data_IF_354993507569
#
_entry.id   IF_354993507569
#
_cell.length_a   1.000
_cell.length_b   1.000
_cell.length_c   1.000
_cell.angle_alpha   90.00
_cell.angle_beta   90.00
_cell.angle_gamma   90.00
#
_symmetry.space_group_name_H-M   'P 1'
#
loop_
_entity.id
_entity.type
_entity.pdbx_description
1 polymer ?
#
# COMPACT_ATOMS: atom_id res chain seq x y z
N UNK A 1 0.35 15.09 -11.17
CA UNK A 1 -0.72 13.85 -11.26
C UNK A 1 -0.19 13.46 -9.60
N UNK A 2 -1.15 12.52 -8.66
CA UNK A 2 -1.31 12.41 -7.65
C UNK A 2 -0.79 10.81 -7.43
N UNK A 3 -0.11 10.26 -6.70
CA UNK A 3 0.05 9.04 -6.45
C UNK A 3 -0.68 8.28 -5.80
N UNK A 4 -1.06 7.41 -5.18
CA UNK A 4 -1.68 6.44 -3.88
C UNK A 4 -0.89 5.48 -3.66
N UNK A 5 -0.34 4.75 -3.19
CA UNK A 5 -0.25 3.54 -2.91
C UNK A 5 -1.00 3.18 -1.63
N UNK A 6 -1.73 2.22 -1.56
CA UNK A 6 -2.70 1.50 -0.50
C UNK A 6 -2.25 0.36 -0.62
N UNK A 7 -2.28 -0.38 0.70
CA UNK A 7 -1.92 -2.01 0.93
C UNK A 7 -2.87 -2.34 1.86
N UNK A 8 -3.65 -3.64 1.94
CA UNK A 8 -4.13 -4.33 2.82
C UNK A 8 -3.38 -5.19 3.32
N UNK A 9 -3.42 -5.13 4.60
CA UNK A 9 -1.82 -5.81 5.25
C UNK A 9 -2.06 -7.38 5.30
N UNK A 10 -1.52 -8.00 5.17
CA UNK A 10 -1.62 -9.74 5.10
C UNK A 10 -2.80 -10.34 4.86
N UNK A 11 -3.32 -9.52 3.84
CA UNK A 11 -4.61 -10.20 3.11
C UNK A 11 -4.38 -10.95 2.03
N UNK A 12 -4.91 -12.63 2.56
CA UNK A 12 -5.03 -13.72 1.62
C UNK A 12 -5.98 -13.45 0.06
N UNK A 13 -5.43 -14.12 -0.76
CA UNK A 13 -5.60 -14.33 -2.11
C UNK A 13 -6.96 -15.01 -1.85
N UNK A 14 -7.34 -16.17 -1.07
CA UNK A 14 -8.45 -16.80 -0.96
C UNK A 14 -9.72 -16.22 -0.07
N UNK A 15 -9.17 -15.40 0.84
CA UNK A 15 -9.57 -14.34 1.98
C UNK A 15 -10.89 -13.48 0.92
N UNK A 16 -9.58 -13.03 -0.17
CA UNK A 16 -10.00 -12.15 -0.73
C UNK A 16 -11.53 -12.44 -1.92
N UNK A 17 -11.11 -13.84 -2.27
CA UNK A 17 -12.36 -14.15 -3.65
C UNK A 17 -13.40 -14.47 -2.26
N UNK A 18 -13.51 -14.64 -1.31
CA UNK A 18 -14.71 -15.22 -0.16
C UNK A 18 -15.25 -14.00 0.09
N UNK A 19 -14.76 -12.73 0.50
CA UNK A 19 -15.52 -11.33 0.42
C UNK A 19 -16.31 -10.92 -0.81
N UNK A 20 -17.33 -10.36 -0.02
CA UNK A 20 -18.19 -9.42 -1.01
C UNK A 20 -17.69 -7.92 -0.81
N UNK A 21 -17.08 -7.70 -1.59
CA UNK A 21 -16.68 -5.72 -1.84
C UNK A 21 -17.09 -5.48 -3.22
N UNK A 22 -18.67 -4.83 -3.42
CA UNK A 22 -19.13 -4.09 -4.21
C UNK A 22 -17.95 -2.95 -4.56
N UNK A 23 -17.39 -1.61 -3.94
CA UNK A 23 -16.88 -1.19 -3.72
C UNK A 23 -14.92 -1.12 -4.75
N UNK A 24 -14.67 -1.96 -4.01
CA UNK A 24 -12.88 -2.86 -4.92
C UNK A 24 -14.02 -3.04 -6.34
N UNK A 25 -15.05 -3.70 -6.38
CA UNK A 25 -15.02 -4.25 -7.97
C UNK A 25 -15.76 -3.27 -8.58
N UNK A 26 -16.38 -2.35 -8.03
CA UNK A 26 -16.77 -0.80 -9.08
C UNK A 26 -15.18 -0.19 -9.63
N UNK A 27 -14.28 -0.12 -8.61
CA UNK A 27 -12.39 0.35 -8.75
C UNK A 27 -12.01 -0.59 -9.75
N UNK A 28 -12.22 -1.20 -9.42
CA UNK A 28 -11.91 -2.98 -10.43
C UNK A 28 -11.93 -2.66 -11.96
N UNK A 29 -13.36 -2.26 -11.98
CA UNK A 29 -14.07 -2.55 -13.12
C UNK A 29 -13.70 -0.97 -13.93
N UNK A 30 -13.46 -0.16 -12.95
CA UNK A 30 -13.19 1.40 -13.77
C UNK A 30 -11.38 1.41 -14.50
N UNK A 31 -10.92 0.66 -14.17
CA UNK A 31 -9.52 0.64 -14.98
C UNK A 31 -9.33 -0.84 -15.29
N UNK A 32 -10.38 -1.35 -15.74
CA UNK A 32 -10.27 -2.72 -16.50
C UNK A 32 -9.99 -3.64 -16.04
N UNK A 33 -9.92 -4.26 -15.00
CA UNK A 33 -9.76 -5.16 -14.20
C UNK A 33 -11.17 -5.77 -13.69
N UNK A 34 -11.60 -7.31 -14.21
CA UNK A 34 -12.00 -7.62 -13.47
C UNK A 34 -12.66 -8.76 -12.40
N UNK A 35 -11.49 -9.32 -12.18
CA UNK A 35 -10.50 -9.86 -10.89
C UNK A 35 -9.49 -9.67 -10.20
N UNK A 36 -9.39 -10.23 -8.66
CA UNK A 36 -8.27 -10.64 -8.39
C UNK A 36 -7.35 -10.97 -8.87
N UNK A 37 -6.02 -10.51 -9.29
CA UNK A 37 -4.33 -11.18 -10.38
C UNK A 37 -4.32 -12.18 -8.85
N UNK A 38 -3.96 -13.58 -9.21
CA UNK A 38 -3.17 -14.23 -8.03
C UNK A 38 -1.91 -14.05 -8.53
N UNK A 39 -1.08 -13.12 -7.74
CA UNK A 39 0.34 -12.89 -7.77
C UNK A 39 0.73 -12.92 -6.06
N UNK A 40 1.97 -13.02 -6.03
CA UNK A 40 2.55 -13.34 -4.38
C UNK A 40 3.44 -11.74 -3.90
N UNK A 41 2.86 -11.54 -2.77
CA UNK A 41 4.21 -10.43 -1.87
C UNK A 41 5.59 -10.91 -2.46
N UNK A 42 6.86 -9.92 -2.25
CA UNK A 42 7.92 -10.39 -2.03
C UNK A 42 8.62 -10.66 -0.77
N UNK A 43 7.54 -11.13 -0.08
CA UNK A 43 7.76 -11.37 1.74
C UNK A 43 6.97 -11.91 2.02
N UNK A 44 7.12 -12.84 3.08
CA UNK A 44 6.19 -14.13 3.67
C UNK A 44 5.82 -13.01 4.84
N UNK A 45 5.74 -11.68 5.21
CA UNK A 45 5.52 -10.92 6.51
C UNK A 45 5.72 -9.44 6.02
N UNK A 46 5.02 -8.73 6.73
CA UNK A 46 4.78 -7.28 6.30
C UNK A 46 6.19 -6.56 6.35
N UNK A 47 7.03 -6.41 7.00
CA UNK A 47 8.42 -5.72 6.74
C UNK A 47 8.83 -5.96 5.27
N UNK A 48 9.12 -6.92 5.07
CA UNK A 48 10.35 -7.40 3.81
C UNK A 48 8.98 -7.15 2.59
N UNK A 49 8.13 -7.10 2.43
CA UNK A 49 7.05 -7.32 1.45
C UNK A 49 7.37 -6.04 1.57
N UNK A 50 7.23 -5.22 2.56
CA UNK A 50 7.23 -3.34 2.63
C UNK A 50 8.00 -2.65 2.03
N UNK A 51 9.22 -3.47 2.28
CA UNK A 51 10.81 -3.31 1.85
C UNK A 51 10.55 -3.24 0.69
N UNK A 52 10.42 -4.44 0.01
CA UNK A 52 10.14 -4.73 -1.16
C UNK A 52 9.74 -3.44 -2.18
N UNK A 53 8.78 -3.08 -1.87
CA UNK A 53 7.59 -2.29 -2.36
C UNK A 53 8.55 -0.67 -2.36
N UNK A 54 8.19 -0.38 -1.20
CA UNK A 54 8.66 1.23 -1.29
C UNK A 54 10.41 1.70 -1.30
N UNK A 55 11.70 0.24 -0.86
CA UNK A 55 12.80 0.77 -1.23
C UNK A 55 12.58 0.41 -2.99
N UNK A 56 12.43 -0.91 -3.84
CA UNK A 56 13.04 -0.74 -4.75
C UNK A 56 12.11 -0.94 -5.89
N UNK A 57 10.65 -0.48 -5.51
CA UNK A 57 9.21 -0.57 -6.74
C UNK A 57 8.91 -1.87 -6.96
N UNK A 58 9.17 -2.86 -6.00
CA UNK A 58 8.91 -4.28 -6.52
C UNK A 58 7.21 -4.50 -5.84
N UNK A 59 6.15 -4.62 -6.59
CA UNK A 59 5.22 -4.65 -6.22
C UNK A 59 5.36 -6.19 -6.41
N UNK A 60 3.56 -6.47 -5.62
CA UNK A 60 3.24 -8.39 -5.72
C UNK A 60 3.53 -8.89 -7.28
N UNK A 61 4.25 -9.70 -7.56
CA UNK A 61 4.47 -10.19 -9.21
C UNK A 61 4.07 -11.37 -9.31
N UNK A 62 3.85 -11.96 -10.39
CA UNK A 62 4.45 -13.37 -10.93
C UNK A 62 4.36 -13.45 -12.69
N UNK A 63 5.81 -13.92 -12.97
CA UNK A 63 6.53 -13.79 -14.14
C UNK A 63 6.11 -14.68 -15.50
N UNK A 64 4.97 -15.12 -15.07
CA UNK A 64 4.47 -16.05 -16.25
C UNK A 64 3.38 -15.41 -17.45
N UNK A 65 3.59 -15.90 -18.63
CA UNK A 65 2.97 -15.21 -19.47
C UNK A 65 1.81 -15.17 -19.61
N UNK A 66 0.44 -15.69 -18.62
CA UNK A 66 -1.06 -15.41 -18.55
C UNK A 66 -1.26 -14.17 -17.50
N UNK A 67 0.12 -13.78 -16.74
CA UNK A 67 0.15 -12.61 -16.24
C UNK A 67 0.33 -10.98 -16.41
N UNK A 68 -0.68 -10.41 -16.52
CA UNK A 68 -0.66 -8.81 -17.12
C UNK A 68 0.25 -8.30 -16.48
N UNK A 69 0.78 -7.41 -17.19
CA UNK A 69 1.10 -5.85 -16.66
C UNK A 69 0.27 -5.25 -16.29
N UNK A 70 0.16 -4.94 -14.60
CA UNK A 70 1.58 -4.38 -14.24
C UNK A 70 1.62 -5.33 -13.14
N UNK A 71 1.20 -6.59 -12.71
CA UNK A 71 2.02 -7.86 -12.09
C UNK A 71 2.50 -8.47 -12.75
N UNK A 72 3.25 -8.33 -13.93
CA UNK A 72 4.44 -9.12 -14.96
C UNK A 72 5.57 -8.14 -14.97
N UNK A 73 6.74 -8.54 -13.96
CA UNK A 73 7.24 -7.24 -13.93
C UNK A 73 8.61 -7.25 -15.31
N UNK A 74 8.33 -8.64 -16.29
CA UNK A 74 8.37 -8.39 -18.05
C UNK A 74 7.94 -8.22 -18.73
N UNK A 75 6.14 -7.75 -18.44
CA UNK A 75 6.04 -7.11 -19.21
C UNK A 75 5.79 -5.36 -18.97
N UNK A 76 5.71 -5.09 -18.15
CA UNK A 76 5.47 -3.95 -17.16
C UNK A 76 6.04 -3.78 -15.91
N UNK A 77 6.36 -2.68 -15.72
CA UNK A 77 7.25 -2.31 -14.23
C UNK A 77 6.75 -0.66 -13.83
N UNK A 78 5.51 -0.93 -12.84
CA UNK A 78 5.06 0.10 -12.34
C UNK A 78 5.96 1.49 -11.63
N UNK A 79 6.45 1.13 -10.96
CA UNK A 79 8.27 2.01 -10.30
C UNK A 79 9.23 0.80 -10.45
N UNK A 80 10.01 1.79 -10.43
CA UNK A 80 12.01 1.51 -10.68
C UNK A 80 12.76 2.05 -10.12
N UNK A 81 13.32 1.48 -9.03
CA UNK A 81 14.29 2.73 -8.26
C UNK A 81 15.28 2.47 -9.06
N UNK A 82 16.22 3.84 -10.02
CA UNK A 82 17.24 3.16 -10.77
C UNK A 82 18.55 2.56 -9.89
N UNK A 83 18.67 1.36 -10.42
CA UNK A 83 19.90 0.45 -9.84
C UNK A 83 20.73 1.02 -10.71
N UNK A 84 22.52 0.51 -10.24
CA UNK A 84 23.43 0.57 -11.06
C UNK A 84 23.77 0.15 -12.04
N UNK A 85 23.34 -1.15 -12.49
CA UNK A 85 23.30 -2.27 -13.30
C UNK A 85 22.17 -2.05 -14.02
N UNK A 86 21.41 -1.10 -14.03
CA UNK A 86 19.86 -1.07 -14.80
C UNK A 86 19.68 0.24 -15.26
N UNK A 87 19.93 0.86 -16.15
CA UNK A 87 20.11 2.42 -16.64
C UNK A 87 18.59 2.80 -17.61
N UNK A 88 17.96 1.82 -17.58
CA UNK A 88 16.50 2.04 -17.93
C UNK A 88 15.68 2.29 -17.87
N UNK A 89 14.84 3.68 -18.52
CA UNK A 89 13.96 4.14 -17.78
C UNK A 89 11.92 3.73 -18.10
N UNK A 90 12.27 2.49 -18.41
CA UNK A 90 11.31 1.40 -18.82
C UNK A 90 10.21 1.69 -18.11
N UNK A 91 10.02 2.16 -16.58
CA UNK A 91 8.88 2.39 -15.55
C UNK A 91 7.87 3.05 -16.29
N UNK A 92 6.84 3.00 -15.88
CA UNK A 92 5.26 3.55 -15.94
C UNK A 92 5.28 4.89 -15.11
N UNK A 93 6.25 4.51 -13.94
CA UNK A 93 6.82 6.28 -13.09
C UNK A 93 8.01 6.06 -12.72
N UNK A 94 8.37 6.41 -13.83
CA UNK A 94 10.15 6.91 -13.31
C UNK A 94 10.44 7.42 -12.76
N UNK A 95 11.86 7.16 -11.88
CA UNK A 95 12.27 7.98 -10.52
C UNK A 95 13.99 8.17 -10.96
N UNK A 96 14.37 9.15 -10.12
CA UNK A 96 15.49 9.37 -10.67
C UNK A 96 16.56 8.29 -9.83
N UNK A 97 18.35 8.33 -9.70
CA UNK A 97 18.80 7.47 -8.86
C UNK A 97 18.90 8.08 -7.68
N UNK A 98 18.03 7.33 -6.70
CA UNK A 98 17.76 7.23 -5.06
C UNK A 98 18.01 6.76 -4.69
N UNK A 99 18.41 6.66 -3.43
CA UNK A 99 17.99 5.25 -1.93
C UNK A 99 16.81 4.29 -1.96
N UNK A 100 15.33 5.32 -2.50
CA UNK A 100 14.81 4.37 -2.57
C UNK A 100 13.91 5.03 -3.73
N UNK A 101 12.30 4.22 -3.53
CA UNK A 101 11.47 4.56 -4.58
C UNK A 101 10.94 6.13 -3.75
N UNK A 102 10.68 5.84 -2.60
CA UNK A 102 10.11 7.07 -2.16
C UNK A 102 10.57 8.50 -1.96
N UNK A 103 11.90 8.22 -1.98
CA UNK A 103 13.14 9.51 -1.73
C UNK A 103 13.07 9.66 -3.19
N UNK A 104 13.41 8.58 -4.37
CA UNK A 104 12.41 8.89 -6.13
C UNK A 104 11.44 9.78 -6.13
N UNK A 105 10.85 9.97 -5.81
CA UNK A 105 9.79 10.69 -5.82
C UNK A 105 9.77 12.14 -5.19
N UNK A 106 10.42 12.16 -3.90
CA UNK A 106 10.93 13.47 -3.52
C UNK A 106 11.90 14.38 -4.26
N UNK A 107 12.60 13.43 -5.04
CA UNK A 107 13.78 14.14 -5.62
C UNK A 107 13.02 14.97 -7.17
N UNK A 108 11.73 14.07 -7.35
CA UNK A 108 11.15 14.72 -8.43
C UNK A 108 10.07 16.01 -7.84
N UNK A 109 10.36 16.25 -6.74
CA UNK A 109 9.52 17.60 -6.37
C UNK A 109 7.60 16.92 -5.64
N UNK A 110 7.75 15.44 -5.58
CA UNK A 110 6.35 15.39 -4.78
C UNK A 110 6.92 15.64 -3.14
N UNK A 111 5.84 15.68 -2.05
CA UNK A 111 5.41 15.79 -1.20
C UNK A 111 5.33 14.04 -0.99
N UNK A 112 5.73 13.68 -0.05
CA UNK A 112 5.54 12.24 0.22
C UNK A 112 5.08 11.78 1.80
N UNK A 113 4.21 11.25 1.92
CA UNK A 113 3.81 11.07 2.94
C UNK A 113 3.51 9.40 3.42
N UNK A 114 3.84 8.74 4.41
CA UNK A 114 2.68 7.45 4.91
C UNK A 114 2.35 7.53 5.82
N UNK A 115 1.13 6.52 6.35
CA UNK A 115 -0.03 6.41 7.03
C UNK A 115 0.60 4.52 7.54
N UNK A 116 0.79 4.31 8.23
CA UNK A 116 1.07 2.98 9.04
C UNK A 116 0.02 2.05 9.82
N UNK A 117 0.05 0.94 9.50
CA UNK A 117 -1.27 0.69 10.39
C UNK A 117 -0.80 -0.93 10.98
N UNK A 118 0.04 -1.26 10.73
CA UNK A 118 0.78 -1.87 11.65
C UNK A 118 1.98 -2.10 12.38
N UNK A 119 2.18 -2.67 13.79
CA UNK A 119 3.28 -2.23 14.51
C UNK A 119 4.62 -2.38 14.30
N UNK A 120 4.58 -2.79 13.26
CA UNK A 120 6.24 -2.64 11.86
C UNK A 120 6.10 -1.19 11.46
N UNK A 121 5.44 -0.31 11.86
CA UNK A 121 5.28 0.97 11.43
C UNK A 121 5.49 1.98 12.49
N UNK A 122 5.40 1.28 14.14
CA UNK A 122 5.37 2.60 15.40
C UNK A 122 6.78 2.74 14.95
N UNK A 123 6.59 4.29 14.99
CA UNK A 123 7.99 5.34 14.94
C UNK A 123 8.76 4.96 16.08
N UNK A 124 7.99 4.78 17.38
CA UNK A 124 8.37 4.83 18.33
C UNK A 124 9.39 3.91 18.83
N UNK A 125 9.44 2.97 18.27
CA UNK A 125 10.67 1.47 18.21
C UNK A 125 11.79 2.27 17.19
N UNK A 126 12.75 1.91 17.46
CA UNK A 126 14.09 2.08 16.80
C UNK A 126 13.67 1.53 15.32
N UNK A 127 13.36 0.10 15.50
CA UNK A 127 13.78 -1.44 14.50
C UNK A 127 12.17 -0.82 13.12
N UNK A 128 11.16 -0.41 13.84
CA UNK A 128 10.37 0.19 13.01
C UNK A 128 9.91 1.42 12.58
N UNK A 129 10.72 2.39 13.45
CA UNK A 129 10.54 4.09 12.70
C UNK A 129 11.46 4.23 11.69
N UNK A 130 12.48 3.67 10.97
CA UNK A 130 13.05 3.91 9.91
C UNK A 130 12.06 4.10 8.85
N UNK A 131 10.96 3.91 8.33
CA UNK A 131 10.48 4.67 8.11
C UNK A 131 10.45 6.44 7.50
N UNK A 132 9.99 7.00 8.74
CA UNK A 132 10.08 8.64 8.85
C UNK A 132 11.47 8.74 8.74
N UNK A 133 12.79 7.87 9.09
CA UNK A 133 13.58 8.60 8.80
C UNK A 133 14.37 8.47 7.56
N UNK A 134 14.23 7.38 6.76
CA UNK A 134 14.71 6.97 5.40
C UNK A 134 13.84 7.40 4.36
N UNK A 135 12.66 7.16 4.52
CA UNK A 135 11.82 6.63 3.39
C UNK A 135 10.70 8.06 2.82
N UNK A 136 10.15 8.57 4.37
CA UNK A 136 9.07 9.70 3.87
C UNK A 136 9.72 11.17 4.25
N UNK A 137 8.70 11.89 3.80
CA UNK A 137 9.14 13.14 4.27
C UNK A 137 8.13 13.57 5.36
N UNK A 138 6.87 12.84 5.55
CA UNK A 138 6.08 12.49 6.52
C UNK A 138 5.42 11.64 7.08
N UNK A 139 5.53 11.01 8.03
CA UNK A 139 5.08 9.73 8.30
C UNK A 139 4.57 9.61 9.75
N UNK A 140 3.21 8.63 9.58
CA UNK A 140 2.22 8.99 10.63
C UNK A 140 2.25 7.05 11.42
N UNK A 141 1.87 7.45 12.34
CA UNK A 141 1.82 5.93 13.20
C UNK A 141 1.13 6.33 14.62
N UNK A 142 0.19 6.05 14.92
CA UNK A 142 -0.53 5.79 16.40
C UNK A 142 -1.14 4.76 16.69
N UNK A 143 -0.89 4.08 18.20
CA UNK A 143 -1.53 3.23 18.68
C UNK A 143 -3.07 2.78 18.08
N UNK A 144 -3.69 4.04 17.77
CA UNK A 144 -4.90 3.71 17.45
C UNK A 144 -5.15 3.06 15.82
N UNK A 145 -4.19 3.44 15.11
CA UNK A 145 -4.23 2.52 13.80
C UNK A 145 -3.63 1.08 14.09
N UNK A 146 -3.18 0.76 14.89
CA UNK A 146 -2.83 -0.74 14.52
C UNK A 146 -3.62 -1.38 14.96
N UNK A 147 -3.28 -2.84 14.27
CA UNK A 147 -4.12 -4.04 13.90
C UNK A 147 -4.93 -4.49 15.47
N UNK A 148 -5.00 -4.16 16.44
CA UNK A 148 -5.62 -4.43 17.66
C UNK A 148 -6.97 -3.77 17.79
N UNK A 149 -6.76 -2.69 16.69
CA UNK A 149 -7.52 -0.97 17.15
C UNK A 149 -9.20 -1.86 15.65
N UNK A 150 -10.39 -2.16 16.34
CA UNK A 150 -11.05 -2.34 15.25
C UNK A 150 -11.72 -0.92 14.60
N UNK A 151 -11.77 0.00 14.78
CA UNK A 151 -11.86 0.94 13.85
C UNK A 151 -10.66 2.25 13.38
N UNK A 152 -9.36 1.13 13.89
CA UNK A 152 -8.42 1.83 13.19
C UNK A 152 -8.05 3.06 11.52
N UNK A 153 -8.94 1.68 10.68
CA UNK A 153 -9.19 2.57 9.28
C UNK A 153 -9.77 3.61 9.13
N UNK A 154 -11.22 3.95 10.11
CA UNK A 154 -11.65 5.34 10.52
C UNK A 154 -10.17 6.36 10.51
N UNK A 155 -9.83 6.23 11.90
CA UNK A 155 -8.93 7.42 12.60
C UNK A 155 -7.95 7.38 11.78
N UNK A 156 -7.13 6.24 10.26
CA UNK A 156 -6.24 6.49 9.36
C UNK A 156 -7.02 7.40 8.05
N UNK A 157 -7.95 7.51 7.93
CA UNK A 157 -9.06 8.36 7.44
C UNK A 157 -9.25 9.43 7.73
N UNK A 158 -9.45 9.58 8.88
CA UNK A 158 -9.52 10.97 9.60
C UNK A 158 -8.20 11.29 9.21
N UNK A 159 -6.83 11.14 9.81
CA UNK A 159 -5.82 11.93 9.80
C UNK A 159 -5.42 12.33 8.40
N UNK A 160 -5.59 11.22 7.55
CA UNK A 160 -5.34 11.68 5.59
C UNK A 160 -6.10 12.52 5.03
N UNK A 161 -7.55 12.58 5.49
CA UNK A 161 -7.89 13.88 5.06
C UNK A 161 -7.70 15.31 5.78
N UNK A 162 -7.31 15.57 6.79
CA UNK A 162 -6.32 16.91 7.69
C UNK A 162 -5.23 16.81 6.72
N UNK A 163 -4.64 15.79 6.47
CA UNK A 163 -3.31 15.96 5.95
C UNK A 163 -3.09 15.94 4.21
N UNK A 164 -4.49 15.94 3.90
CA UNK A 164 -4.39 16.12 2.25
C UNK A 164 -5.56 17.39 1.78
N UNK A 165 -6.21 18.11 3.05
CA UNK A 165 -6.76 19.11 2.70
C UNK A 165 -5.88 20.82 2.61
N UNK A 166 -4.45 20.48 2.85
CA UNK A 166 -3.75 21.45 2.95
C UNK A 166 -3.33 22.29 1.88
N UNK A 167 -2.57 23.35 1.97
CA UNK A 167 -2.46 24.20 0.42
C UNK A 167 -1.18 24.08 0.11
N UNK A 168 -0.39 23.02 0.11
CA UNK A 168 0.51 22.16 -0.49
C UNK A 168 0.46 21.84 -1.64
N UNK A 169 0.91 22.90 -3.02
CA UNK A 169 0.79 22.70 -4.71
C UNK A 169 1.93 21.62 -4.77
N UNK A 170 2.50 20.82 -4.05
CA UNK A 170 3.19 20.21 -4.52
C UNK A 170 2.30 18.68 -5.26
N UNK A 171 2.88 17.78 -5.97
CA UNK A 171 2.13 16.87 -6.26
C UNK A 171 2.41 15.66 -5.47
N UNK A 172 1.57 15.03 -5.07
CA UNK A 172 1.27 13.90 -3.66
C UNK A 172 1.94 12.22 -4.23
N UNK A 173 2.76 11.66 -3.16
CA UNK A 173 3.30 10.39 -3.15
C UNK A 173 2.71 9.75 -2.07
N UNK A 174 1.85 9.35 -1.76
CA UNK A 174 1.00 8.74 -0.29
C UNK A 174 0.68 7.43 -0.13
N UNK A 175 1.66 6.94 0.60
CA UNK A 175 0.97 5.46 1.09
C UNK A 175 0.28 5.55 2.32
N UNK A 176 -0.62 4.30 2.34
CA UNK A 176 -1.69 3.56 3.30
C UNK A 176 -1.17 2.52 3.51
N UNK A 177 -0.87 1.88 4.65
CA UNK A 177 -1.21 0.60 5.42
C UNK A 177 -2.23 0.24 5.99
N UNK A 178 -3.33 -0.13 5.89
CA UNK A 178 -4.65 -0.72 6.05
C UNK A 178 -4.44 -1.65 7.01
N UNK A 179 -4.41 -2.06 8.79
CA UNK A 179 -4.30 -3.02 9.25
C UNK A 179 -5.94 -3.90 9.48
N UNK A 180 -6.67 -3.41 8.99
CA UNK A 180 -7.82 -4.54 9.14
C UNK A 180 -7.91 -5.37 9.17
N UNK A 181 -7.13 -6.13 7.66
CA UNK A 181 -7.10 -7.42 7.28
C UNK A 181 -5.71 -8.15 8.10
N UNK A 182 -4.98 -8.02 8.99
CA UNK A 182 -3.86 -8.47 10.08
C UNK A 182 -4.63 -9.14 11.04
N UNK A 183 -4.03 -10.17 11.37
CA UNK A 183 -4.95 -10.71 12.62
C UNK A 183 -4.64 -9.56 13.97
N UNK A 184 -5.58 -9.30 14.97
CA UNK A 184 -6.71 -10.25 15.23
C UNK A 184 -7.72 -10.58 14.87
N UNK A 185 -8.06 -10.03 13.56
CA UNK A 185 -9.33 -9.65 12.35
C UNK A 185 -10.90 -9.02 13.21
N UNK A 186 -10.31 -7.84 13.55
CA UNK A 186 -10.92 -7.30 14.53
C UNK A 186 -12.25 -8.27 15.66
N UNK A 187 -11.55 -9.20 16.00
CA UNK A 187 -11.77 -9.71 16.89
C UNK A 187 -13.28 -11.34 16.55
N UNK A 188 -12.71 -11.00 15.27
CA UNK A 188 -13.58 -12.20 14.62
C UNK A 188 -12.54 -13.47 14.42
N UNK A 189 -13.19 -14.43 14.11
CA UNK A 189 -12.76 -16.20 13.93
C UNK A 189 -11.30 -15.81 12.98
N UNK A 190 -10.08 -16.69 13.28
CA UNK A 190 -8.72 -16.46 12.72
C UNK A 190 -8.63 -17.61 11.72
N UNK A 191 -9.67 -17.72 10.62
CA UNK A 191 -10.10 -18.23 9.43
C UNK A 191 -10.15 -17.49 8.47
N UNK A 192 -10.30 -18.46 7.02
CA UNK A 192 -10.40 -17.13 5.58
C UNK A 192 -11.63 -16.12 6.01
N UNK A 193 -13.05 -16.58 6.77
CA UNK A 193 -14.28 -15.83 6.64
C UNK A 193 -14.30 -14.87 7.91
N UNK A 194 -13.08 -15.04 8.66
CA UNK A 194 -13.13 -13.54 9.66
C UNK A 194 -12.11 -12.76 8.96
N UNK A 195 -10.97 -13.38 8.21
CA UNK A 195 -10.37 -11.99 7.33
C UNK A 195 -10.92 -11.71 6.34
N UNK A 196 -12.54 -12.30 5.73
CA UNK A 196 -12.95 -11.94 4.63
C UNK A 196 -13.86 -10.98 5.22
N UNK A 197 -14.26 -11.05 5.76
CA UNK A 197 -15.25 -9.79 7.18
C UNK A 197 -14.22 -8.54 7.36
N UNK A 198 -13.30 -9.12 7.38
CA UNK A 198 -12.58 -7.45 7.29
C UNK A 198 -12.41 -6.81 6.41
N UNK A 199 -12.10 -7.46 5.48
CA UNK A 199 -12.04 -6.88 3.56
C UNK A 199 -13.24 -6.27 3.27
N UNK A 200 -14.41 -6.68 3.58
CA UNK A 200 -15.77 -6.39 3.50
C UNK A 200 -16.12 -5.20 3.98
N UNK A 201 -15.66 -4.70 5.20
CA UNK A 201 -15.34 -3.74 6.29
C UNK A 201 -14.75 -2.75 5.93
N UNK A 202 -13.81 -3.17 5.37
CA UNK A 202 -12.48 -2.20 4.59
C UNK A 202 -13.34 -1.44 2.93
N UNK A 203 -13.98 -2.06 2.29
CA UNK A 203 -14.53 -2.19 1.29
C UNK A 203 -15.73 -1.18 1.42
N UNK A 204 -16.51 -1.16 2.63
CA UNK A 204 -17.34 -0.22 3.00
C UNK A 204 -16.65 1.17 3.02
N UNK A 205 -15.56 1.15 3.49
CA UNK A 205 -15.12 2.38 3.86
C UNK A 205 -14.43 3.17 2.96
N UNK A 206 -14.17 2.08 1.64
CA UNK A 206 -13.30 2.22 0.47
C UNK A 206 -14.01 4.28 -0.46
N UNK A 207 -15.42 4.50 -0.44
CA UNK A 207 -15.93 5.26 -0.56
C UNK A 207 -15.66 6.74 0.18
N UNK A 208 -15.13 6.50 1.05
CA UNK A 208 -14.97 7.47 2.08
C UNK A 208 -12.81 7.89 1.48
N UNK A 209 -12.22 6.83 1.64
CA UNK A 209 -11.00 6.49 1.49
C UNK A 209 -10.46 7.08 -0.22
N UNK A 210 -11.43 7.05 -0.98
CA UNK A 210 -11.22 7.51 -2.59
C UNK A 210 -11.47 8.74 -2.91
N UNK A 211 -12.50 9.53 -1.65
CA UNK A 211 -13.05 11.16 -1.46
C UNK A 211 -11.93 11.51 -1.02
N UNK A 212 -10.97 11.36 -0.82
CA UNK A 212 -10.14 12.46 -0.04
C UNK A 212 -9.26 13.31 -0.54
#
# INVERSE_FOLDING_TARGET
MNIALITLDSLRYDSALEATTPNLNALFTSVGIENWVKVGSHGTHTLASHISMLHAGIFPCWNTDDVPGPYNRRKENLFKAQLPWDRKNDATYPTPPASNIVTGFKELGYRTIGIGGVHWFDNRFLTSGFWEKNYFEEFYWEERFAEEEPDGLEYQIDLAQKLLNGDDDRPLFFFLNISSTHIPYRNGPRNVQGQAACLEYVDSHLPRLLGL
#
